data_IF_143019797924
#
_entry.id   IF_143019797924
#
_cell.length_a   1.000
_cell.length_b   1.000
_cell.length_c   1.000
_cell.angle_alpha   90.00
_cell.angle_beta   90.00
_cell.angle_gamma   90.00
#
_symmetry.space_group_name_H-M   'P 1'
#
loop_
_entity.id
_entity.type
_entity.pdbx_description
1 polymer ?
#
# COMPACT_ATOMS: atom_id res chain seq x y z
N UNK A 1 22.05 54.84 -10.34
CA UNK A 1 21.91 54.05 -11.48
C UNK A 1 22.39 52.74 -11.14
N UNK A 2 21.10 51.51 -11.14
CA UNK A 2 20.91 50.52 -12.11
C UNK A 2 22.20 49.64 -11.97
N UNK A 3 21.70 48.41 -11.56
CA UNK A 3 20.59 47.11 -11.68
C UNK A 3 20.46 46.07 -10.75
N UNK A 4 19.25 46.25 -10.20
CA UNK A 4 18.05 44.64 -9.73
C UNK A 4 18.76 43.51 -10.28
N UNK A 5 18.41 42.08 -9.90
CA UNK A 5 19.35 41.32 -10.62
C UNK A 5 18.71 39.90 -9.55
N UNK A 6 18.16 39.75 -9.25
CA UNK A 6 17.01 38.46 -9.30
C UNK A 6 17.58 37.51 -8.10
N UNK A 7 17.61 36.86 -6.86
CA UNK A 7 17.72 36.04 -6.03
C UNK A 7 16.46 35.32 -5.99
N UNK A 8 16.15 34.48 -7.03
CA UNK A 8 15.14 33.76 -7.13
C UNK A 8 15.76 32.34 -7.13
N UNK A 9 16.56 31.82 -6.10
CA UNK A 9 16.42 31.15 -5.16
C UNK A 9 14.89 30.16 -5.02
N UNK A 10 13.99 30.35 -6.03
CA UNK A 10 12.91 29.73 -6.19
C UNK A 10 13.44 27.98 -6.26
N UNK A 11 13.33 27.25 -5.46
CA UNK A 11 13.03 25.46 -5.70
C UNK A 11 12.26 25.96 -6.93
N UNK A 12 12.70 25.63 -8.16
CA UNK A 12 12.14 25.30 -9.71
C UNK A 12 11.09 24.79 -9.08
N UNK A 13 10.05 25.53 -9.21
CA UNK A 13 8.27 25.24 -9.12
C UNK A 13 8.51 24.09 -9.62
N UNK A 14 7.97 23.23 -9.56
CA UNK A 14 7.34 22.40 -10.47
C UNK A 14 6.44 22.54 -11.47
N UNK A 15 7.00 22.56 -11.92
CA UNK A 15 5.99 23.61 -13.48
C UNK A 15 5.34 22.44 -13.56
N UNK A 16 3.84 22.02 -12.81
CA UNK A 16 3.51 21.14 -13.02
C UNK A 16 3.24 20.05 -14.63
N UNK A 17 4.19 19.02 -14.98
CA UNK A 17 4.36 18.91 -16.38
C UNK A 17 2.89 18.30 -16.32
N UNK A 18 2.17 18.74 -17.47
CA UNK A 18 1.05 18.17 -18.25
C UNK A 18 -0.36 18.70 -17.22
N UNK A 19 -1.07 19.84 -18.15
CA UNK A 19 -2.08 20.64 -17.36
C UNK A 19 -3.49 19.74 -17.27
N UNK A 20 -3.30 18.36 -16.87
CA UNK A 20 -4.66 17.19 -16.77
C UNK A 20 -4.21 15.89 -16.21
N UNK A 21 -2.65 15.49 -16.27
CA UNK A 21 -2.36 14.28 -15.71
C UNK A 21 -2.90 14.36 -14.43
N UNK A 22 -2.50 15.32 -13.58
CA UNK A 22 -3.33 15.41 -11.78
C UNK A 22 -4.39 14.67 -11.32
N UNK A 23 -5.59 15.32 -12.40
CA UNK A 23 -6.33 14.55 -12.36
C UNK A 23 -7.24 12.75 -12.44
N UNK A 24 -6.42 12.64 -13.72
CA UNK A 24 -6.08 10.83 -13.36
C UNK A 24 -5.16 10.48 -12.29
N UNK A 25 -4.23 11.02 -11.76
CA UNK A 25 -3.50 10.38 -10.48
C UNK A 25 -4.70 10.74 -9.33
N UNK A 26 -5.09 11.55 -9.26
CA UNK A 26 -6.26 11.89 -7.99
C UNK A 26 -7.52 10.99 -8.36
N UNK A 27 -8.15 10.65 -9.29
CA UNK A 27 -8.73 9.56 -9.69
C UNK A 27 -8.56 7.69 -9.41
N UNK A 28 -7.32 7.65 -10.03
CA UNK A 28 -6.43 6.57 -9.42
C UNK A 28 -6.18 6.08 -7.96
N UNK A 29 -5.96 7.49 -7.87
CA UNK A 29 -5.48 7.38 -5.60
C UNK A 29 -6.87 6.99 -5.22
N UNK A 30 -7.79 8.02 -5.46
CA UNK A 30 -9.54 7.40 -5.12
C UNK A 30 -9.64 6.24 -5.00
N UNK A 31 -9.59 5.61 -6.64
CA UNK A 31 -10.15 4.32 -6.47
C UNK A 31 -9.44 2.74 -5.77
N UNK A 32 -7.91 3.37 -5.19
CA UNK A 32 -7.23 2.71 -5.09
C UNK A 32 -7.65 2.52 -3.57
N UNK A 33 -7.95 3.37 -2.97
CA UNK A 33 -7.99 4.03 -1.29
C UNK A 33 -9.61 3.30 -1.46
N UNK A 34 -11.07 3.62 -2.28
CA UNK A 34 -11.99 3.00 -2.24
C UNK A 34 -11.77 1.67 -1.95
N UNK A 35 -10.86 0.87 -3.04
CA UNK A 35 -10.67 -0.56 -3.49
C UNK A 35 -10.17 -1.04 -1.82
N UNK A 36 -9.41 -0.38 -1.15
CA UNK A 36 -8.50 -1.42 -0.11
C UNK A 36 -9.51 -0.79 0.76
N UNK A 37 -9.94 0.46 1.28
CA UNK A 37 -10.85 0.03 2.35
C UNK A 37 -12.45 -0.86 2.01
N UNK A 38 -12.79 -0.64 0.92
CA UNK A 38 -13.77 -1.75 0.32
C UNK A 38 -13.63 -2.94 0.57
N UNK A 39 -12.22 -3.83 0.21
CA UNK A 39 -11.80 -5.17 0.96
C UNK A 39 -11.51 -4.84 2.39
N UNK A 40 -10.98 -4.08 2.56
CA UNK A 40 -11.15 -3.83 4.01
C UNK A 40 -12.51 -4.32 5.05
N UNK A 41 -13.17 -3.69 4.99
CA UNK A 41 -14.59 -3.93 5.36
C UNK A 41 -15.30 -5.32 4.96
N UNK A 42 -15.43 -5.23 3.55
CA UNK A 42 -15.80 -6.44 3.21
C UNK A 42 -15.36 -7.93 3.84
N UNK A 43 -14.00 -7.80 3.74
CA UNK A 43 -13.52 -8.88 4.22
C UNK A 43 -13.55 -9.12 5.88
N UNK A 44 -13.77 -8.36 6.42
CA UNK A 44 -14.03 -8.10 7.97
C UNK A 44 -15.69 -8.29 8.69
N UNK A 45 -16.27 -8.88 7.53
CA UNK A 45 -17.86 -9.16 8.07
C UNK A 45 -18.15 -10.48 7.38
N UNK A 46 -17.91 -10.64 5.29
CA UNK A 46 -18.19 -11.76 4.71
C UNK A 46 -17.18 -12.59 5.24
N UNK A 47 -15.88 -12.49 4.86
CA UNK A 47 -14.71 -13.38 5.01
C UNK A 47 -14.83 -14.26 6.25
N UNK A 48 -15.14 -13.88 7.20
CA UNK A 48 -14.61 -13.88 8.60
C UNK A 48 -15.35 -15.40 8.97
N UNK A 49 -16.57 -15.26 8.81
CA UNK A 49 -17.42 -16.77 8.70
C UNK A 49 -16.89 -17.53 7.89
N UNK A 50 -17.03 -18.06 6.63
CA UNK A 50 -15.93 -19.02 5.70
C UNK A 50 -14.63 -18.73 6.33
N UNK A 51 -13.85 -18.40 6.65
CA UNK A 51 -12.34 -18.63 6.90
C UNK A 51 -12.15 -19.21 8.30
N UNK A 52 -13.38 -18.58 9.62
CA UNK A 52 -13.38 -19.50 10.72
C UNK A 52 -14.18 -20.87 10.30
N UNK A 53 -14.84 -21.02 9.24
CA UNK A 53 -15.54 -22.34 9.05
C UNK A 53 -14.18 -23.75 8.43
N UNK A 54 -13.66 -22.87 7.87
CA UNK A 54 -12.71 -23.93 6.53
C UNK A 54 -11.34 -23.88 7.97
N UNK A 55 -10.61 -23.08 8.82
CA UNK A 55 -9.93 -22.79 9.61
C UNK A 55 -9.76 -24.33 10.73
N UNK A 56 -11.07 -24.22 11.38
CA UNK A 56 -11.76 -24.52 12.36
C UNK A 56 -11.33 -24.06 14.01
N UNK A 57 -11.23 -22.23 13.22
CA UNK A 57 -10.41 -21.62 14.74
C UNK A 57 -11.29 -20.37 14.96
N UNK A 58 -11.32 -20.20 16.32
CA UNK A 58 -12.03 -18.76 16.66
C UNK A 58 -11.90 -17.90 15.75
N UNK A 59 -13.14 -16.99 16.32
CA UNK A 59 -12.85 -15.44 15.59
C UNK A 59 -11.61 -14.41 15.67
N UNK A 60 -11.21 -14.48 17.31
CA UNK A 60 -10.00 -13.87 17.72
C UNK A 60 -8.96 -13.83 16.36
N UNK A 61 -7.92 -15.29 16.44
CA UNK A 61 -7.12 -15.56 15.50
C UNK A 61 -6.98 -14.92 14.30
N UNK A 62 -8.22 -15.14 13.40
CA UNK A 62 -9.15 -14.89 11.97
C UNK A 62 -8.96 -13.26 11.88
N UNK A 63 -9.65 -12.70 13.27
CA UNK A 63 -9.48 -11.48 12.85
C UNK A 63 -8.32 -10.52 12.99
N UNK A 64 -7.56 -10.81 13.92
CA UNK A 64 -6.15 -10.60 14.25
C UNK A 64 -5.15 -10.62 12.78
N UNK A 65 -5.74 -11.53 11.73
CA UNK A 65 -5.22 -11.58 10.27
C UNK A 65 -5.76 -10.26 9.55
N UNK A 66 -6.20 -9.80 9.55
CA UNK A 66 -7.43 -8.87 8.51
C UNK A 66 -7.03 -7.30 9.71
N UNK A 67 -6.67 -7.30 10.74
CA UNK A 67 -6.07 -5.92 11.62
C UNK A 67 -4.40 -5.65 11.64
N UNK A 68 -3.78 -7.30 11.18
CA UNK A 68 -2.11 -6.54 10.82
C UNK A 68 -2.01 -6.16 9.82
N UNK A 69 -2.07 -6.74 8.50
CA UNK A 69 -2.02 -6.33 7.10
C UNK A 69 -2.27 -4.82 7.21
N UNK A 70 -2.97 -3.50 7.79
CA UNK A 70 -3.32 -2.53 7.08
C UNK A 70 -2.14 -2.14 8.21
N UNK A 71 -2.01 -2.42 9.82
CA UNK A 71 -0.93 -2.17 10.48
C UNK A 71 0.25 -1.90 9.87
N UNK A 72 1.07 -3.06 9.27
CA UNK A 72 2.17 -2.96 8.70
C UNK A 72 2.20 -2.18 7.18
N UNK A 73 1.08 -1.91 6.87
CA UNK A 73 1.07 -1.29 5.20
C UNK A 73 1.57 0.18 5.96
N UNK A 74 0.42 0.33 6.70
CA UNK A 74 0.94 1.71 7.80
C UNK A 74 2.27 1.85 8.18
N UNK A 75 2.88 0.96 8.81
CA UNK A 75 4.30 1.06 9.44
C UNK A 75 5.10 1.19 8.65
N UNK A 76 4.99 0.90 7.36
CA UNK A 76 5.92 0.58 6.47
C UNK A 76 5.70 2.08 5.54
N UNK A 77 5.32 3.21 5.64
CA UNK A 77 5.31 4.58 5.40
C UNK A 77 6.45 5.22 5.33
N UNK A 78 7.33 5.46 6.94
CA UNK A 78 8.20 6.16 7.17
C UNK A 78 9.18 4.85 6.27
N UNK A 79 9.71 4.39 6.03
CA UNK A 79 10.68 2.79 5.79
C UNK A 79 10.36 3.17 4.09
N UNK A 80 9.51 3.01 3.36
CA UNK A 80 8.91 3.60 2.14
C UNK A 80 9.26 5.16 1.92
N UNK A 81 9.90 5.95 2.78
CA UNK A 81 9.63 7.24 2.37
C UNK A 81 11.40 7.30 2.56
N UNK A 82 11.88 6.61 3.08
CA UNK A 82 13.64 6.74 3.09
C UNK A 82 13.88 5.89 1.70
N UNK A 83 13.33 4.67 1.46
CA UNK A 83 13.77 4.31 0.12
C UNK A 83 13.23 5.09 -1.02
N UNK A 84 12.20 5.57 -0.80
CA UNK A 84 11.64 6.46 -2.33
C UNK A 84 13.11 7.83 -2.21
N UNK A 85 12.81 8.27 -1.47
CA UNK A 85 14.21 9.36 -1.59
C UNK A 85 15.41 8.80 -1.69
N UNK A 86 15.87 7.63 -1.77
CA UNK A 86 17.21 7.17 -2.20
C UNK A 86 17.43 6.44 -3.40
N UNK A 87 15.91 5.50 -4.10
CA UNK A 87 16.12 4.94 -4.77
C UNK A 87 14.73 5.43 -6.07
N UNK A 88 14.52 6.64 -5.73
CA UNK A 88 13.19 7.46 -6.66
C UNK A 88 12.21 6.05 -6.88
N UNK A 89 11.01 6.89 -6.74
CA UNK A 89 9.46 6.37 -6.84
C UNK A 89 9.26 5.17 -7.34
N UNK A 90 9.77 5.29 -8.97
CA UNK A 90 9.06 4.19 -10.10
C UNK A 90 9.83 2.97 -9.61
N UNK A 91 11.33 2.43 -9.58
CA UNK A 91 11.62 1.27 -8.76
C UNK A 91 11.21 0.70 -7.69
N UNK A 92 11.10 1.71 -6.90
CA UNK A 92 10.31 1.29 -5.11
C UNK A 92 8.72 0.99 -5.37
N UNK A 93 8.26 1.64 -6.35
CA UNK A 93 6.46 1.36 -6.56
C UNK A 93 6.81 -0.34 -7.40
N UNK A 94 7.31 -0.67 -8.62
CA UNK A 94 7.53 -2.06 -9.13
C UNK A 94 8.09 -3.15 -8.17
N UNK A 95 9.19 -2.95 -7.76
CA UNK A 95 9.62 -4.00 -6.42
C UNK A 95 8.62 -4.41 -5.64
N UNK A 96 7.41 -3.24 -4.82
CA UNK A 96 6.78 -3.52 -4.18
C UNK A 96 5.69 -4.42 -4.42
N UNK A 97 4.96 -3.72 -5.69
CA UNK A 97 4.08 -4.76 -6.72
C UNK A 97 4.62 -6.19 -7.07
N UNK A 98 5.89 -6.26 -7.08
CA UNK A 98 6.29 -7.83 -7.62
C UNK A 98 6.49 -8.40 -6.31
N UNK A 99 6.68 -8.13 -5.39
CA UNK A 99 6.82 -8.20 -3.88
C UNK A 99 5.18 -8.90 -3.06
N UNK A 100 4.41 -8.05 -3.61
CA UNK A 100 3.18 -8.11 -3.35
C UNK A 100 2.18 -9.13 -4.27
N UNK A 101 2.42 -9.27 -5.07
CA UNK A 101 2.15 -10.24 -6.31
C UNK A 101 2.42 -11.98 -6.23
N UNK A 102 3.76 -11.81 -5.53
CA UNK A 102 4.29 -12.77 -5.24
C UNK A 102 4.04 -13.77 -3.51
N UNK A 103 3.92 -12.82 -2.68
CA UNK A 103 3.09 -12.98 -1.84
C UNK A 103 1.82 -13.46 -1.47
N UNK A 104 0.76 -12.58 -2.69
CA UNK A 104 -1.01 -13.37 -2.77
C UNK A 104 -0.51 -14.28 -3.24
N UNK A 105 0.04 -14.75 -4.08
CA UNK A 105 0.41 -16.06 -5.16
C UNK A 105 0.83 -17.40 -3.99
N UNK A 106 1.78 -16.86 -2.90
CA UNK A 106 2.35 -17.83 -2.33
C UNK A 106 1.32 -18.06 -1.32
N UNK A 107 0.58 -16.90 -0.97
CA UNK A 107 -0.70 -17.14 -0.01
C UNK A 107 -1.99 -18.54 -0.90
N UNK A 108 -1.79 -18.26 -2.00
CA UNK A 108 -2.88 -19.85 -2.67
C UNK A 108 -2.82 -21.07 -2.79
N UNK A 109 -1.60 -21.25 -2.12
CA UNK A 109 -0.62 -22.86 -2.33
C UNK A 109 -0.78 -23.09 -1.07
N UNK A 110 -0.82 -22.43 0.13
CA UNK A 110 -0.45 -22.06 1.72
C UNK A 110 -1.75 -22.13 2.32
N UNK A 111 -2.43 -23.09 2.76
CA UNK A 111 -4.17 -22.75 3.15
C UNK A 111 -4.12 -23.08 5.35
N UNK A 112 -2.43 -22.62 5.47
CA UNK A 112 -2.37 -22.60 7.18
C UNK A 112 -2.15 -21.03 7.56
N UNK A 113 -3.20 -21.52 9.21
CA UNK A 113 -3.05 -20.01 9.86
C UNK A 113 -1.53 -19.47 10.22
N UNK A 114 -0.80 -19.92 10.62
CA UNK A 114 0.51 -19.66 10.73
C UNK A 114 1.60 -19.00 9.53
N UNK A 115 0.83 -19.53 7.93
CA UNK A 115 1.49 -19.15 7.02
C UNK A 115 0.73 -17.93 6.43
N UNK A 116 -0.09 -17.81 6.79
CA UNK A 116 -1.18 -16.28 6.59
C UNK A 116 -0.23 -15.35 7.86
N UNK A 117 -0.37 -15.65 8.63
CA UNK A 117 0.71 -14.58 9.80
C UNK A 117 2.28 -13.86 9.27
N UNK A 118 2.60 -15.23 8.46
CA UNK A 118 3.99 -15.12 8.12
C UNK A 118 4.13 -14.07 6.78
N UNK A 119 3.26 -14.50 6.13
CA UNK A 119 2.90 -13.75 4.21
C UNK A 119 2.53 -12.40 4.63
N UNK A 120 1.77 -11.92 5.75
CA UNK A 120 1.68 -10.55 5.94
C UNK A 120 2.24 -10.17 6.66
N UNK A 121 3.65 -10.49 7.20
CA UNK A 121 4.57 -10.10 7.85
C UNK A 121 5.55 -9.99 7.41
N UNK A 122 5.68 -10.91 5.92
CA UNK A 122 6.86 -10.30 4.83
C UNK A 122 6.36 -9.58 3.78
N UNK A 123 4.78 -9.23 3.63
CA UNK A 123 4.56 -8.24 2.69
C UNK A 123 4.60 -7.10 3.11
#
# INVERSE_FOLDING_TARGET
MTSDGNTNNRVPGAIAPDGGWGWIIVFASFMIHFIMDGITYSMGDVFLRPMMYNLNKTRGPVSTIFGILPAITQATGPIATIFTNRYGYRRVTIVGACLAAAGFLASYFWMNLWFYYFAIGIV
#
